data_IF_342608347816
#
_entry.id   IF_342608347816
#
_cell.length_a   1.000
_cell.length_b   1.000
_cell.length_c   1.000
_cell.angle_alpha   90.00
_cell.angle_beta   90.00
_cell.angle_gamma   90.00
#
_symmetry.space_group_name_H-M   'P 1'
#
loop_
_entity.id
_entity.type
_entity.pdbx_description
1 polymer ?
#
# COMPACT_ATOMS: atom_id res chain seq x y z
N UNK A 1 6.87 19.97 -2.43
CA UNK A 1 5.18 18.94 -2.01
C UNK A 1 5.18 18.16 -1.04
N UNK A 2 4.27 18.33 -0.37
CA UNK A 2 3.99 17.75 1.05
C UNK A 2 3.07 16.59 0.48
N UNK A 3 3.57 15.24 0.33
CA UNK A 3 3.34 13.97 -0.10
C UNK A 3 2.81 13.73 1.78
N UNK A 4 1.54 13.05 1.93
CA UNK A 4 1.11 12.64 2.95
C UNK A 4 0.79 10.97 2.89
N UNK A 5 1.98 9.97 3.09
CA UNK A 5 1.85 8.53 3.19
C UNK A 5 1.00 8.43 4.38
N UNK A 6 0.18 7.58 4.73
CA UNK A 6 -0.16 6.80 5.82
C UNK A 6 -0.31 5.72 5.62
N UNK A 7 0.17 4.87 6.53
CA UNK A 7 0.43 3.43 6.74
C UNK A 7 -0.27 2.53 7.66
N UNK A 8 -1.71 2.08 7.45
CA UNK A 8 -2.52 1.34 8.77
C UNK A 8 -2.58 -0.29 8.56
N UNK A 9 -2.87 -0.81 9.99
CA UNK A 9 -2.96 -2.27 9.68
C UNK A 9 -4.26 -2.37 9.09
N UNK A 10 -4.54 -3.40 8.21
CA UNK A 10 -5.56 -4.07 7.41
C UNK A 10 -6.12 -4.70 8.51
N UNK A 11 -7.34 -4.77 8.98
CA UNK A 11 -8.08 -5.90 9.61
C UNK A 11 -8.23 -6.80 8.82
N UNK A 12 -8.48 -8.01 10.05
CA UNK A 12 -8.11 -9.44 9.28
C UNK A 12 -9.38 -9.54 8.53
N UNK A 13 -10.74 -9.11 8.83
CA UNK A 13 -12.14 -9.07 8.20
C UNK A 13 -11.56 -9.14 6.50
N UNK A 14 -10.81 -8.21 6.22
CA UNK A 14 -10.05 -7.88 4.75
C UNK A 14 -9.23 -8.24 3.59
N UNK A 15 -8.91 -9.53 5.11
CA UNK A 15 -7.99 -10.24 4.34
C UNK A 15 -8.13 -11.52 3.29
N UNK A 16 -9.78 -11.79 3.93
CA UNK A 16 -10.52 -12.78 2.56
C UNK A 16 -10.66 -11.77 1.37
N UNK A 17 -11.04 -10.30 1.58
CA UNK A 17 -11.36 -9.57 0.50
C UNK A 17 -10.10 -9.67 -0.82
N UNK A 18 -8.89 -9.75 -0.14
CA UNK A 18 -7.45 -9.77 -1.08
C UNK A 18 -6.79 -10.67 -1.11
N UNK A 19 -7.33 -12.24 -0.92
CA UNK A 19 -6.65 -13.41 -0.11
C UNK A 19 -5.24 -13.44 -0.06
N UNK A 20 -5.44 -12.63 1.05
CA UNK A 20 -3.78 -12.51 1.92
C UNK A 20 -3.90 -13.90 2.66
N UNK A 21 -2.52 -14.34 2.76
CA UNK A 21 -2.58 -14.95 4.15
C UNK A 21 -2.39 -14.73 5.79
N UNK A 22 -2.97 -15.95 6.48
CA UNK A 22 -3.37 -15.51 8.06
C UNK A 22 -1.11 -15.56 8.20
N UNK A 23 -0.59 -16.10 7.52
CA UNK A 23 0.53 -15.97 8.12
C UNK A 23 1.63 -14.68 7.69
N UNK A 24 0.80 -13.81 7.32
CA UNK A 24 1.03 -12.38 6.83
C UNK A 24 0.70 -11.37 7.73
N UNK A 25 1.43 -10.06 7.35
CA UNK A 25 0.83 -8.90 7.84
C UNK A 25 0.64 -8.30 6.74
N UNK A 26 -0.54 -7.05 6.59
CA UNK A 26 -0.89 -6.80 5.46
C UNK A 26 -1.33 -5.13 6.35
N UNK A 27 -1.29 -4.10 5.28
CA UNK A 27 -1.37 -2.87 5.54
C UNK A 27 -2.17 -2.12 4.64
N UNK A 28 -2.99 -0.95 4.41
CA UNK A 28 -3.35 -0.14 3.83
C UNK A 28 -2.01 1.28 3.56
N UNK A 29 -2.20 1.55 2.67
CA UNK A 29 -0.85 2.66 2.22
C UNK A 29 -2.02 3.47 1.64
N UNK A 30 -2.09 4.43 2.11
CA UNK A 30 -2.74 5.73 1.56
C UNK A 30 -2.11 7.02 0.96
N UNK A 31 -1.31 6.90 0.23
CA UNK A 31 -0.91 8.21 -0.56
C UNK A 31 -1.53 9.48 -1.40
N UNK A 32 -1.49 10.61 -0.08
CA UNK A 32 -2.29 11.58 -1.06
C UNK A 32 -1.58 12.82 -1.82
N UNK A 33 -1.95 13.76 -2.39
CA UNK A 33 -1.39 14.45 -3.28
C UNK A 33 -0.07 14.28 -3.61
N UNK A 34 0.11 12.96 -4.16
CA UNK A 34 1.54 12.32 -4.79
C UNK A 34 0.92 12.79 -6.32
N UNK A 35 2.47 12.99 -7.12
CA UNK A 35 2.66 12.99 -8.42
C UNK A 35 2.54 12.40 -9.24
N UNK A 36 1.85 11.33 -10.23
CA UNK A 36 2.05 9.88 -11.20
C UNK A 36 3.19 9.32 -10.58
N UNK A 37 4.30 10.35 -11.03
CA UNK A 37 5.66 9.77 -10.55
C UNK A 37 6.24 8.95 -9.29
N UNK A 38 5.47 10.16 -8.04
CA UNK A 38 6.00 9.79 -7.21
C UNK A 38 5.08 8.24 -6.71
N UNK A 39 3.71 8.58 -7.06
CA UNK A 39 2.90 7.16 -6.74
C UNK A 39 3.74 5.98 -7.65
N UNK A 40 4.43 5.99 -8.33
CA UNK A 40 5.10 4.66 -9.46
C UNK A 40 5.95 4.55 -8.27
N UNK A 41 7.05 5.72 -7.80
CA UNK A 41 8.27 4.93 -6.51
C UNK A 41 7.73 4.99 -5.89
N UNK A 42 6.25 4.70 -4.98
CA UNK A 42 6.21 4.59 -3.75
C UNK A 42 5.94 3.24 -3.87
N UNK A 43 4.89 2.72 -5.02
CA UNK A 43 5.23 1.26 -5.40
C UNK A 43 6.34 0.60 -5.55
N UNK A 44 7.45 0.74 -6.13
CA UNK A 44 8.80 0.27 -6.48
C UNK A 44 9.28 0.06 -5.51
N UNK A 45 9.41 1.01 -4.39
CA UNK A 45 9.78 1.12 -2.55
C UNK A 45 9.50 -0.01 -1.78
N UNK A 46 7.77 -0.35 -2.13
CA UNK A 46 7.28 -1.34 -1.31
C UNK A 46 7.61 -2.64 -1.92
N UNK A 47 7.57 -2.65 -3.20
CA UNK A 47 8.14 -4.39 -3.70
C UNK A 47 9.86 -4.22 -3.82
N UNK A 48 10.33 -3.21 -3.49
CA UNK A 48 12.12 -3.58 -3.34
C UNK A 48 12.31 -4.16 -1.41
N UNK A 49 11.31 -3.46 -0.77
CA UNK A 49 10.68 -3.77 0.28
C UNK A 49 10.51 -5.32 1.14
N UNK A 50 10.31 -6.19 -0.08
CA UNK A 50 9.87 -7.22 -0.36
C UNK A 50 8.00 -7.36 0.35
N UNK A 51 7.82 -5.85 0.03
CA UNK A 51 5.80 -6.51 -0.25
C UNK A 51 5.55 -6.94 -1.19
N UNK A 52 4.19 -7.75 -1.13
CA UNK A 52 3.52 -7.67 -1.91
C UNK A 52 2.29 -7.28 -2.17
N UNK A 53 1.98 -7.09 -3.67
CA UNK A 53 0.81 -5.36 -3.35
C UNK A 53 0.16 -6.59 -4.01
N UNK A 54 -1.14 -6.20 -3.45
CA UNK A 54 -2.02 -7.27 -3.59
C UNK A 54 -3.67 -6.40 -4.23
N UNK A 55 -3.47 -4.92 -4.02
CA UNK A 55 -4.36 -3.88 -4.91
C UNK A 55 -3.06 -2.51 -4.84
N UNK A 56 -3.37 -2.31 -5.95
CA UNK A 56 -3.47 -1.05 -6.53
C UNK A 56 -3.94 -0.26 -7.19
N UNK A 57 -5.15 1.32 -6.12
CA UNK A 57 -5.74 2.07 -7.04
C UNK A 57 -5.31 3.22 -6.75
N UNK A 58 -5.59 3.98 -8.28
CA UNK A 58 -5.10 5.33 -8.36
C UNK A 58 -6.48 6.13 -9.06
N UNK A 59 -6.49 7.13 -7.74
CA UNK A 59 -7.48 8.15 -8.32
C UNK A 59 -6.59 9.74 -8.15
N UNK A 60 -7.15 10.33 -9.45
CA UNK A 60 -7.07 11.63 -9.72
C UNK A 60 -7.87 12.67 -9.06
N UNK A 61 -7.18 13.36 -8.06
CA UNK A 61 -7.88 13.95 -7.16
C UNK A 61 -7.79 15.60 -7.66
N UNK A 62 -6.82 16.15 -8.49
CA UNK A 62 -6.85 17.15 -9.02
C UNK A 62 -5.87 17.61 -10.01
N UNK A 63 -6.11 18.37 -11.08
CA UNK A 63 -4.81 18.50 -11.76
C UNK A 63 -3.44 18.51 -12.25
N UNK A 64 -2.78 17.53 -12.55
CA UNK A 64 -1.64 17.02 -11.10
C UNK A 64 -1.59 15.81 -10.15
N UNK A 65 -2.36 16.13 -9.71
CA UNK A 65 -2.22 15.35 -8.01
C UNK A 65 -2.88 14.06 -8.01
N UNK A 66 -2.41 12.95 -7.54
CA UNK A 66 -3.40 11.44 -7.73
C UNK A 66 -3.46 10.99 -5.95
N UNK A 67 -4.36 10.63 -5.37
CA UNK A 67 -4.23 10.11 -4.27
C UNK A 67 -3.86 8.33 -4.94
N UNK A 68 -2.79 7.48 -4.28
CA UNK A 68 -2.69 6.35 -4.20
C UNK A 68 -3.19 5.33 -3.12
N UNK A 69 -3.99 4.62 -3.20
CA UNK A 69 -4.15 3.45 -2.53
C UNK A 69 -3.79 2.42 -2.68
N UNK A 70 -2.85 1.59 -1.59
CA UNK A 70 -2.29 0.04 -1.90
C UNK A 70 -2.57 -0.83 -0.64
N UNK A 71 -3.03 -1.91 -1.16
CA UNK A 71 -3.10 -3.27 -0.13
C UNK A 71 -1.93 -3.95 -0.42
N UNK A 72 -0.83 -3.99 0.82
CA UNK A 72 0.21 -4.94 0.83
C UNK A 72 0.43 -5.67 1.80
N UNK A 73 1.44 -6.75 1.79
CA UNK A 73 1.55 -7.72 2.95
C UNK A 73 3.09 -8.22 2.92
N UNK A 74 3.48 -8.47 4.18
CA UNK A 74 4.59 -9.12 4.11
C UNK A 74 4.72 -10.11 4.97
N UNK A 75 5.14 -11.57 4.82
CA UNK A 75 5.37 -12.50 5.44
C UNK A 75 6.00 -12.01 7.34
N UNK A 76 4.90 -12.32 8.03
CA UNK A 76 5.10 -12.04 9.69
C UNK A 76 6.63 -12.69 10.18
N UNK A 77 7.53 -11.23 10.99
CA UNK A 77 8.83 -12.17 11.05
C UNK A 77 8.04 -13.38 11.81
N UNK A 78 9.64 -14.62 12.00
CA UNK A 78 8.76 -15.72 12.31
C UNK A 78 9.66 -15.24 13.97
N UNK A 79 8.61 -15.15 15.02
CA UNK A 79 9.68 -15.10 16.49
C UNK A 79 9.44 -16.45 17.15
N UNK A 80 10.61 -16.82 17.16
CA UNK A 80 11.02 -18.37 17.50
C UNK A 80 11.11 -18.20 19.66
#
# INVERSE_FOLDING_TARGET
MIKKIKKENLSFDRYKEYAISDYEEAYEVLATHCSLKDCEEIEADYENMQYKIYSSQLKRVNEGYYELKLIISKSKPYTF
#
